data_IF_364999420650
#
_entry.id   IF_364999420650
#
_cell.length_a   1.000
_cell.length_b   1.000
_cell.length_c   1.000
_cell.angle_alpha   90.00
_cell.angle_beta   90.00
_cell.angle_gamma   90.00
#
_symmetry.space_group_name_H-M   'P 1'
#
loop_
_entity.id
_entity.type
_entity.pdbx_description
1 polymer ?
#
# COMPACT_ATOMS: atom_id res chain seq x y z
N UNK A 1 -15.85 -11.56 28.92
CA UNK A 1 -16.02 -11.21 27.59
C UNK A 1 -17.22 -11.60 26.39
N UNK A 2 -17.49 -10.26 25.82
CA UNK A 2 -18.67 -10.54 24.57
C UNK A 2 -17.93 -11.83 23.46
N UNK A 3 -17.74 -12.99 23.36
CA UNK A 3 -17.27 -13.71 22.32
C UNK A 3 -17.85 -13.50 20.53
N UNK A 4 -17.09 -12.53 20.54
CA UNK A 4 -17.63 -12.83 18.48
C UNK A 4 -17.51 -13.57 17.69
N UNK A 5 -18.97 -13.49 17.06
CA UNK A 5 -19.79 -14.29 16.32
C UNK A 5 -20.05 -13.85 15.07
N UNK A 6 -20.28 -15.03 13.93
CA UNK A 6 -19.95 -15.03 12.53
C UNK A 6 -20.77 -14.13 12.07
N UNK A 7 -20.54 -13.71 10.89
CA UNK A 7 -21.05 -12.29 10.24
C UNK A 7 -21.21 -13.34 8.81
N UNK A 8 -21.76 -13.18 7.81
CA UNK A 8 -21.78 -13.54 6.22
C UNK A 8 -22.93 -12.94 5.60
N UNK A 9 -22.75 -12.71 3.98
CA UNK A 9 -23.34 -11.99 3.65
C UNK A 9 -24.15 -13.18 2.42
N UNK A 10 -25.39 -12.83 2.22
CA UNK A 10 -26.06 -13.87 1.33
C UNK A 10 -25.52 -13.37 -0.13
N UNK A 11 -25.85 -14.43 -1.11
CA UNK A 11 -25.95 -14.12 -2.80
C UNK A 11 -26.28 -12.38 -2.73
N UNK A 12 -27.56 -11.88 -2.62
CA UNK A 12 -28.00 -11.09 -2.65
C UNK A 12 -27.39 -9.70 -2.26
N UNK A 13 -26.39 -9.44 -1.29
CA UNK A 13 -25.87 -8.84 -0.76
C UNK A 13 -26.19 -8.58 0.94
N UNK A 14 -26.77 -8.82 1.38
CA UNK A 14 -27.94 -9.29 2.62
C UNK A 14 -26.83 -9.33 3.98
N UNK A 15 -26.35 -8.75 4.81
CA UNK A 15 -25.39 -9.16 6.03
C UNK A 15 -26.56 -9.90 7.19
N UNK A 16 -26.26 -11.10 7.27
CA UNK A 16 -26.68 -11.44 8.49
C UNK A 16 -25.60 -12.50 9.86
N UNK A 17 -26.23 -12.36 10.66
CA UNK A 17 -25.46 -12.80 12.02
C UNK A 17 -26.10 -13.68 12.37
N UNK A 18 -25.04 -14.79 12.88
CA UNK A 18 -25.18 -15.96 13.48
C UNK A 18 -24.67 -15.70 14.50
N UNK A 19 -25.17 -15.44 15.78
CA UNK A 19 -25.08 -15.51 17.03
C UNK A 19 -24.51 -16.61 18.14
N UNK A 20 -24.83 -18.14 17.41
CA UNK A 20 -24.68 -19.40 18.03
C UNK A 20 -23.17 -19.75 17.35
N UNK A 21 -22.70 -18.93 16.72
CA UNK A 21 -21.62 -19.42 16.00
C UNK A 21 -20.31 -18.10 16.41
N UNK A 22 -19.52 -18.99 17.02
CA UNK A 22 -18.06 -18.05 17.01
C UNK A 22 -17.08 -17.69 15.78
N UNK A 23 -17.15 -16.28 15.44
CA UNK A 23 -16.26 -15.98 14.55
C UNK A 23 -14.88 -16.47 14.19
N UNK A 24 -13.86 -16.70 12.99
CA UNK A 24 -12.75 -18.17 13.16
C UNK A 24 -12.35 -16.91 11.80
N UNK A 25 -11.03 -17.05 12.35
CA UNK A 25 -9.67 -16.18 10.93
C UNK A 25 -9.48 -17.19 10.60
N UNK A 26 -8.67 -16.87 9.50
CA UNK A 26 -8.49 -18.05 8.48
C UNK A 26 -7.09 -18.88 9.27
N UNK A 27 -7.15 -20.04 9.09
CA UNK A 27 -6.57 -21.14 9.56
C UNK A 27 -7.23 -22.17 10.59
N UNK A 28 -8.60 -21.26 10.45
CA UNK A 28 -9.76 -21.85 11.72
C UNK A 28 -9.85 -22.01 13.06
N UNK A 29 -8.79 -20.90 13.23
CA UNK A 29 -9.06 -19.91 15.06
C UNK A 29 -9.92 -19.61 15.73
N UNK A 30 -10.64 -19.61 16.56
CA UNK A 30 -11.04 -18.64 17.08
C UNK A 30 -10.81 -17.14 17.52
N UNK A 31 -11.58 -15.99 16.93
CA UNK A 31 -11.22 -14.62 16.63
C UNK A 31 -11.54 -14.49 17.60
N UNK A 32 -10.52 -13.29 18.50
CA UNK A 32 -10.29 -12.91 19.98
C UNK A 32 -10.96 -11.05 20.13
N UNK A 33 -11.59 -11.35 21.06
CA UNK A 33 -12.37 -9.83 20.70
C UNK A 33 -11.43 -8.87 20.92
N UNK A 34 -10.10 -9.12 21.87
CA UNK A 34 -8.59 -7.96 21.41
C UNK A 34 -8.41 -8.07 20.23
N UNK A 35 -8.51 -8.27 19.16
CA UNK A 35 -8.12 -8.53 17.91
C UNK A 35 -9.22 -7.33 16.77
N UNK A 36 -10.06 -6.91 17.78
CA UNK A 36 -11.53 -6.36 16.89
C UNK A 36 -11.27 -4.97 17.36
N UNK A 37 -11.49 -4.08 16.42
CA UNK A 37 -11.96 -2.84 16.64
C UNK A 37 -13.52 -2.27 16.20
N UNK A 38 -14.23 -1.42 16.77
CA UNK A 38 -15.53 -1.12 15.79
C UNK A 38 -14.79 -0.92 14.55
N UNK A 39 -16.11 -1.03 13.41
CA UNK A 39 -16.10 -0.92 12.13
C UNK A 39 -15.62 0.41 12.47
N UNK A 40 -14.68 1.18 11.38
CA UNK A 40 -14.23 2.51 10.94
C UNK A 40 -15.17 2.98 10.02
N UNK A 41 -15.92 4.25 10.35
CA UNK A 41 -15.91 5.23 9.06
C UNK A 41 -15.11 4.93 7.72
N UNK A 42 -16.05 4.90 6.41
CA UNK A 42 -15.24 4.56 5.73
C UNK A 42 -14.69 3.23 5.28
N UNK A 43 -14.98 2.04 5.99
CA UNK A 43 -14.97 0.84 5.64
C UNK A 43 -16.25 0.59 4.55
N UNK A 44 -15.75 0.05 3.46
CA UNK A 44 -16.63 -0.80 2.64
C UNK A 44 -16.81 -2.65 3.08
N UNK A 45 -17.69 -3.10 3.39
CA UNK A 45 -18.21 -3.82 3.33
C UNK A 45 -18.36 -4.78 2.40
N UNK A 46 -17.63 -6.17 2.08
CA UNK A 46 -17.51 -6.96 1.06
C UNK A 46 -18.26 -8.38 1.14
N UNK A 47 -18.93 -8.84 0.00
CA UNK A 47 -18.82 -10.28 -0.09
C UNK A 47 -17.47 -10.99 -0.30
N UNK A 48 -17.38 -12.20 0.10
CA UNK A 48 -16.53 -12.74 -0.89
C UNK A 48 -17.11 -14.52 -1.61
N UNK A 49 -17.16 -14.11 -2.69
CA UNK A 49 -18.37 -15.30 -3.63
C UNK A 49 -17.47 -16.33 -3.62
N UNK A 50 -18.46 -17.67 -3.47
CA UNK A 50 -17.75 -18.62 -3.13
C UNK A 50 -16.39 -19.01 -2.57
N UNK A 51 -16.71 -18.21 -1.43
CA UNK A 51 -16.24 -18.37 0.17
C UNK A 51 -17.12 -18.61 1.29
N UNK A 52 -17.81 -19.88 1.54
CA UNK A 52 -18.73 -20.48 2.16
C UNK A 52 -18.01 -20.12 3.86
N UNK A 53 -18.97 -19.25 4.88
CA UNK A 53 -18.75 -18.78 5.90
C UNK A 53 -18.61 -19.88 7.01
N UNK A 54 -17.86 -19.88 7.68
CA UNK A 54 -17.28 -20.89 8.85
C UNK A 54 -17.75 -20.53 10.10
N UNK A 55 -18.35 -21.21 11.02
CA UNK A 55 -18.11 -20.36 12.54
C UNK A 55 -17.51 -22.12 13.39
N UNK A 56 -17.43 -21.67 14.55
CA UNK A 56 -17.56 -22.67 15.40
C UNK A 56 -18.48 -22.80 16.47
N UNK A 57 -19.15 -23.80 16.65
CA UNK A 57 -20.12 -24.27 18.38
C UNK A 57 -19.56 -24.03 18.68
N UNK A 58 -20.64 -24.49 19.99
CA UNK A 58 -20.38 -24.01 21.76
C UNK A 58 -18.92 -25.95 21.81
N UNK A 59 -19.65 -26.56 21.27
CA UNK A 59 -18.62 -28.08 21.72
C UNK A 59 -17.34 -27.93 20.73
N UNK A 60 -16.93 -26.90 20.17
CA UNK A 60 -15.85 -26.93 19.15
C UNK A 60 -15.80 -27.17 17.90
N UNK A 61 -16.83 -27.44 17.78
CA UNK A 61 -17.00 -28.39 16.19
C UNK A 61 -17.14 -27.05 15.07
N UNK A 62 -16.61 -27.44 13.75
CA UNK A 62 -17.27 -26.22 12.96
C UNK A 62 -18.46 -25.99 12.25
N UNK A 63 -19.16 -25.24 11.90
CA UNK A 63 -20.22 -25.08 11.14
C UNK A 63 -19.95 -24.16 9.91
N UNK A 64 -20.22 -25.45 8.65
CA UNK A 64 -19.85 -24.23 7.40
C UNK A 64 -21.62 -23.49 7.20
N UNK A 65 -21.99 -22.59 7.02
CA UNK A 65 -22.38 -21.84 6.02
C UNK A 65 -22.80 -22.55 4.37
N UNK A 66 -23.95 -23.30 4.49
CA UNK A 66 -24.03 -23.35 2.92
C UNK A 66 -24.21 -22.19 1.81
N UNK A 67 -23.73 -23.24 0.79
CA UNK A 67 -23.50 -21.61 -0.33
C UNK A 67 -25.10 -21.13 -0.77
N UNK A 68 -26.18 -22.04 -0.74
CA UNK A 68 -27.25 -21.35 -0.69
C UNK A 68 -27.93 -20.51 0.08
N UNK A 69 -27.23 -20.36 1.49
CA UNK A 69 -27.42 -19.22 2.55
C UNK A 69 -26.64 -18.44 2.48
N UNK A 70 -25.56 -18.51 1.95
CA UNK A 70 -24.18 -17.28 2.13
C UNK A 70 -22.70 -17.87 2.27
N UNK A 71 -22.08 -16.77 1.87
CA UNK A 71 -20.46 -16.96 1.84
C UNK A 71 -19.96 -15.85 3.10
N UNK A 72 -18.97 -15.57 3.30
CA UNK A 72 -17.68 -15.01 3.68
C UNK A 72 -18.31 -13.71 3.97
N UNK A 73 -18.02 -12.81 5.06
CA UNK A 73 -18.00 -11.11 4.89
C UNK A 73 -16.78 -10.65 5.21
N UNK A 74 -16.01 -10.16 4.39
CA UNK A 74 -14.94 -9.14 4.90
C UNK A 74 -15.02 -7.35 4.98
N UNK A 75 -14.58 -6.55 5.35
CA UNK A 75 -14.19 -5.42 5.66
C UNK A 75 -12.73 -4.97 4.79
N UNK A 76 -12.89 -4.15 3.67
CA UNK A 76 -12.18 -3.54 2.94
C UNK A 76 -11.97 -2.32 3.83
N UNK A 77 -10.28 -1.76 4.39
CA UNK A 77 -10.26 -0.84 5.18
C UNK A 77 -9.68 -0.10 4.53
N UNK A 78 -9.99 1.64 4.72
CA UNK A 78 -9.43 2.57 4.15
C UNK A 78 -8.32 2.82 5.09
N UNK A 79 -6.84 3.51 4.21
CA UNK A 79 -5.24 3.42 4.72
C UNK A 79 -5.45 4.27 5.74
N UNK A 80 -4.19 3.79 6.93
CA UNK A 80 -4.72 4.43 8.08
C UNK A 80 -5.06 3.28 9.26
N UNK A 81 -5.52 2.17 8.63
CA UNK A 81 -5.96 1.07 9.31
C UNK A 81 -5.18 0.01 8.56
N UNK A 82 -4.76 -1.11 9.85
CA UNK A 82 -4.03 -2.35 9.15
C UNK A 82 -4.27 -3.32 9.35
N UNK A 83 -5.01 -4.45 8.77
CA UNK A 83 -5.30 -5.76 8.96
C UNK A 83 -4.71 -6.37 9.65
N UNK A 84 -5.56 -7.02 10.82
CA UNK A 84 -4.77 -7.99 11.95
C UNK A 84 -5.44 -9.41 11.57
N UNK A 85 -6.30 -9.61 10.89
CA UNK A 85 -6.54 -10.96 10.64
C UNK A 85 -7.60 -11.08 9.60
N UNK A 86 -6.88 -12.34 8.51
CA UNK A 86 -8.33 -12.98 7.67
C UNK A 86 -9.24 -13.81 7.73
N UNK A 87 -10.59 -13.42 7.15
CA UNK A 87 -11.75 -13.93 7.24
C UNK A 87 -11.00 -15.55 7.14
N UNK A 88 -11.62 -16.44 7.67
CA UNK A 88 -12.13 -17.39 8.02
C UNK A 88 -13.50 -18.20 6.53
N UNK A 89 -12.63 -18.92 5.69
CA UNK A 89 -13.95 -19.72 4.78
C UNK A 89 -13.40 -21.08 4.17
N UNK A 90 -14.38 -21.51 3.93
CA UNK A 90 -14.14 -22.71 3.20
C UNK A 90 -14.43 -22.71 1.69
N UNK A 91 -13.27 -22.33 0.64
CA UNK A 91 -13.56 -22.36 -0.34
C UNK A 91 -14.04 -23.69 -1.46
N UNK A 92 -15.25 -23.14 -2.29
CA UNK A 92 -15.51 -23.75 -3.04
C UNK A 92 -14.60 -24.36 -3.85
N UNK A 93 -14.48 -26.36 -4.42
CA UNK A 93 -13.86 -26.26 -5.58
C UNK A 93 -13.98 -25.82 -6.57
N UNK A 94 -12.85 -25.51 -7.43
CA UNK A 94 -12.93 -25.14 -9.03
C UNK A 94 -13.43 -23.67 -9.48
N UNK A 95 -13.86 -22.58 -8.21
CA UNK A 95 -14.00 -21.22 -8.14
C UNK A 95 -12.98 -20.25 -8.50
N UNK A 96 -13.55 -19.14 -9.12
CA UNK A 96 -12.25 -18.23 -9.29
C UNK A 96 -11.53 -17.82 -7.94
N UNK A 97 -10.48 -17.14 -8.90
CA UNK A 97 -9.74 -15.97 -7.70
C UNK A 97 -10.93 -14.73 -7.50
N UNK A 98 -10.45 -14.91 -5.71
CA UNK A 98 -11.71 -13.19 -5.59
C UNK A 98 -10.55 -11.84 -6.10
N UNK A 99 -11.37 -10.80 -6.53
CA UNK A 99 -10.71 -9.68 -7.11
C UNK A 99 -9.63 -9.42 -5.86
N UNK A 100 -8.42 -8.68 -6.35
CA UNK A 100 -7.74 -8.14 -5.28
C UNK A 100 -7.98 -7.21 -4.79
N UNK A 101 -8.37 -7.18 -3.19
CA UNK A 101 -9.17 -6.73 -1.86
C UNK A 101 -8.23 -6.58 -1.47
N UNK A 102 -8.22 -5.91 0.07
CA UNK A 102 -7.48 -6.24 1.19
C UNK A 102 -8.63 -6.73 2.36
N UNK A 103 -8.90 -8.16 2.05
CA UNK A 103 -10.19 -8.70 2.77
C UNK A 103 -10.20 -8.55 4.35
N UNK A 104 -10.38 -8.03 5.30
CA UNK A 104 -10.35 -8.00 6.87
C UNK A 104 -11.30 -9.09 7.17
N UNK A 105 -11.32 -10.04 8.30
CA UNK A 105 -11.78 -10.36 9.04
C UNK A 105 -13.30 -9.38 9.58
N UNK A 106 -14.90 -9.82 9.65
CA UNK A 106 -15.58 -9.03 10.55
C UNK A 106 -16.40 -10.03 10.87
N UNK A 107 -16.67 -9.74 12.54
CA UNK A 107 -17.57 -10.38 12.95
C UNK A 107 -18.37 -9.19 14.27
N UNK A 108 -19.63 -9.82 14.54
CA UNK A 108 -20.69 -9.26 15.43
C UNK A 108 -20.48 -9.47 16.77
N UNK A 109 -20.45 -8.11 17.26
CA UNK A 109 -20.31 -8.54 18.78
C UNK A 109 -21.51 -7.36 19.63
N UNK A 110 -22.25 -7.82 20.54
CA UNK A 110 -23.32 -6.98 20.89
C UNK A 110 -24.31 -6.33 20.06
N UNK A 111 -24.67 -6.87 19.20
CA UNK A 111 -25.53 -6.56 18.15
C UNK A 111 -24.89 -5.48 17.25
N UNK A 112 -23.56 -5.19 16.98
CA UNK A 112 -22.61 -4.24 16.26
C UNK A 112 -21.49 -4.89 15.62
N UNK A 113 -20.76 -4.76 14.41
CA UNK A 113 -20.30 -4.84 13.96
C UNK A 113 -18.84 -4.85 14.28
N UNK A 114 -17.41 -5.36 13.92
CA UNK A 114 -16.53 -5.25 14.09
C UNK A 114 -15.44 -6.12 13.34
N UNK A 115 -14.25 -5.38 13.34
CA UNK A 115 -13.20 -5.61 12.30
C UNK A 115 -12.06 -6.12 12.41
N UNK A 116 -11.05 -6.96 12.13
CA UNK A 116 -10.22 -7.14 12.73
C UNK A 116 -8.90 -6.27 12.27
N UNK A 117 -8.46 -5.11 12.97
CA UNK A 117 -7.94 -4.01 12.31
C UNK A 117 -7.09 -3.22 13.35
N UNK A 118 -6.52 -2.94 13.32
CA UNK A 118 -5.63 -1.51 13.85
C UNK A 118 -5.27 -0.75 13.07
N UNK A 119 -5.96 0.90 14.30
CA UNK A 119 -5.38 2.31 13.81
C UNK A 119 -4.18 2.61 13.50
N UNK A 120 -3.58 2.72 12.51
CA UNK A 120 -1.67 2.48 12.20
C UNK A 120 -1.70 3.90 11.48
N UNK A 121 -2.29 4.82 11.19
CA UNK A 121 -1.86 6.00 11.07
C UNK A 121 -3.53 7.20 10.99
N UNK A 122 -3.16 8.55 11.35
CA UNK A 122 -4.24 9.24 10.74
C UNK A 122 -4.92 9.36 9.02
N UNK A 123 -6.20 8.38 9.02
CA UNK A 123 -6.62 8.38 7.55
C UNK A 123 -7.43 9.65 6.94
N UNK A 124 -6.96 10.77 8.08
CA UNK A 124 -8.25 12.24 7.67
C UNK A 124 -7.56 12.71 6.42
N UNK A 125 -6.83 12.76 5.43
CA UNK A 125 -6.36 13.42 4.44
C UNK A 125 -6.55 12.35 3.46
N UNK A 126 -6.89 10.85 3.81
CA UNK A 126 -7.24 10.27 2.44
C UNK A 126 -8.35 9.59 2.44
N UNK A 127 -9.38 10.17 3.60
CA UNK A 127 -10.61 9.59 4.27
C UNK A 127 -11.56 10.14 2.67
N UNK A 128 -12.72 9.23 2.41
CA UNK A 128 -13.75 9.50 1.23
C UNK A 128 -14.07 10.63 1.09
N UNK A 129 -14.63 11.31 2.13
CA UNK A 129 -14.98 12.58 2.98
C UNK A 129 -14.42 13.63 2.10
N UNK A 130 -13.10 13.75 1.71
CA UNK A 130 -12.06 15.26 1.63
C UNK A 130 -12.83 14.89 0.39
N UNK A 131 -12.86 14.18 -0.22
CA UNK A 131 -12.95 14.13 -1.98
C UNK A 131 -14.43 14.14 -2.25
N UNK A 132 -15.11 15.43 -1.77
CA UNK A 132 -16.32 15.54 -2.65
C UNK A 132 -16.48 15.20 -4.24
N UNK A 133 -17.34 14.51 -4.76
CA UNK A 133 -17.21 14.42 -6.24
C UNK A 133 -17.89 15.13 -6.87
N UNK A 134 -18.83 16.15 -6.49
CA UNK A 134 -19.39 17.02 -7.64
C UNK A 134 -17.99 18.46 -7.58
N UNK A 135 -17.51 18.61 -6.40
CA UNK A 135 -16.25 19.63 -6.83
C UNK A 135 -15.11 19.18 -7.31
N UNK A 136 -14.35 17.82 -7.44
CA UNK A 136 -13.41 16.79 -8.07
C UNK A 136 -13.76 17.14 -9.32
N UNK A 137 -15.19 16.51 -9.91
CA UNK A 137 -15.59 16.77 -11.20
C UNK A 137 -15.63 18.37 -11.99
N UNK A 138 -15.85 19.44 -11.19
CA UNK A 138 -16.05 20.75 -11.67
C UNK A 138 -14.12 20.80 -12.01
N UNK A 139 -13.35 20.68 -10.78
CA UNK A 139 -11.94 20.98 -10.77
C UNK A 139 -11.16 20.33 -11.98
N UNK A 140 -11.44 18.56 -12.02
CA UNK A 140 -11.07 17.98 -13.47
C UNK A 140 -11.74 18.91 -14.40
N UNK A 141 -12.61 19.47 -14.74
CA UNK A 141 -12.62 19.73 -16.01
C UNK A 141 -12.41 21.10 -15.79
N UNK A 142 -12.06 21.70 -14.65
CA UNK A 142 -11.31 23.41 -14.94
C UNK A 142 -9.64 23.14 -15.54
N UNK A 143 -8.94 22.10 -15.14
CA UNK A 143 -7.72 22.16 -15.09
C UNK A 143 -7.54 21.17 -16.34
N UNK A 144 -8.59 20.08 -17.26
CA UNK A 144 -8.28 19.84 -17.98
C UNK A 144 -8.41 20.94 -19.48
N UNK A 145 -9.36 21.75 -19.22
CA UNK A 145 -9.42 23.08 -20.51
C UNK A 145 -8.70 24.18 -20.36
N UNK A 146 -7.82 24.27 -19.26
CA UNK A 146 -6.76 24.68 -19.05
C UNK A 146 -5.83 24.27 -19.75
N UNK A 147 -5.08 22.69 -19.84
CA UNK A 147 -3.98 22.54 -19.94
C UNK A 147 -4.40 21.03 -20.96
N UNK A 148 -5.02 21.52 -21.97
CA UNK A 148 -5.74 20.54 -22.72
C UNK A 148 -4.79 19.44 -23.77
N UNK A 149 -3.15 19.81 -23.53
CA UNK A 149 -2.12 18.66 -24.19
C UNK A 149 -1.19 18.11 -23.00
N UNK A 150 -1.60 18.21 -21.96
CA UNK A 150 -1.18 17.57 -21.14
C UNK A 150 -1.29 16.24 -20.46
N UNK A 151 -0.93 15.40 -20.73
CA UNK A 151 -1.64 14.15 -20.66
C UNK A 151 -1.68 13.36 -18.94
N UNK A 152 -0.59 13.83 -18.52
CA UNK A 152 -0.80 13.61 -16.87
C UNK A 152 -2.02 13.93 -16.64
N UNK A 153 -2.16 15.33 -17.14
CA UNK A 153 -3.69 15.99 -16.23
C UNK A 153 -4.61 14.79 -16.56
N UNK A 154 -5.12 14.12 -18.18
CA UNK A 154 -5.99 13.10 -18.41
C UNK A 154 -6.08 12.01 -17.93
N UNK A 155 -4.68 11.11 -17.47
CA UNK A 155 -4.56 10.41 -17.19
C UNK A 155 -4.90 10.47 -15.44
N UNK A 156 -4.83 11.31 -14.90
CA UNK A 156 -5.35 11.53 -13.07
C UNK A 156 -6.44 11.50 -13.21
N UNK A 157 -7.17 12.51 -14.04
CA UNK A 157 -8.91 12.36 -14.30
C UNK A 157 -9.16 11.42 -14.47
N UNK A 158 -9.00 10.60 -15.47
CA UNK A 158 -9.73 9.03 -15.09
C UNK A 158 -8.99 8.46 -13.70
N UNK A 159 -7.60 8.49 -13.16
CA UNK A 159 -8.12 7.83 -12.03
C UNK A 159 -8.77 8.44 -10.90
N UNK A 160 -8.68 9.87 -11.00
CA UNK A 160 -9.69 10.49 -9.91
C UNK A 160 -11.06 10.02 -9.51
N UNK A 161 -11.35 10.06 -10.70
CA UNK A 161 -12.77 9.55 -11.05
C UNK A 161 -13.41 8.85 -11.12
N UNK A 162 -12.97 7.71 -11.67
CA UNK A 162 -13.08 6.78 -12.30
C UNK A 162 -12.86 5.41 -10.76
N UNK A 163 -11.00 5.46 -10.30
CA UNK A 163 -10.95 4.62 -9.54
C UNK A 163 -10.79 5.66 -7.94
N UNK A 164 -11.52 6.20 -8.01
CA UNK A 164 -11.42 7.76 -6.66
C UNK A 164 -10.21 7.62 -6.11
N UNK A 165 -9.20 7.84 -6.61
CA UNK A 165 -7.76 7.68 -6.70
C UNK A 165 -6.98 9.04 -5.24
N UNK A 166 -6.82 8.74 -4.33
CA UNK A 166 -6.92 10.57 -3.43
C UNK A 166 -5.67 11.23 -3.99
N UNK A 167 -4.51 10.28 -4.20
CA UNK A 167 -3.25 11.42 -4.96
C UNK A 167 -3.51 11.53 -6.23
N UNK A 168 -4.34 11.00 -7.04
CA UNK A 168 -4.67 11.61 -8.59
C UNK A 168 -5.96 12.50 -8.17
N UNK A 169 -6.87 12.59 -7.17
CA UNK A 169 -7.59 13.99 -6.62
C UNK A 169 -6.99 15.07 -6.00
N UNK A 170 -5.23 14.71 -5.63
CA UNK A 170 -5.01 15.78 -4.72
C UNK A 170 -4.31 16.95 -6.10
N UNK A 171 -4.23 16.52 -7.32
CA UNK A 171 -3.55 17.00 -8.14
C UNK A 171 -4.24 18.08 -8.91
N UNK A 172 -5.92 18.00 -8.81
CA UNK A 172 -7.22 18.52 -8.86
C UNK A 172 -7.26 19.35 -7.34
N UNK A 173 -7.31 19.34 -6.44
CA UNK A 173 -7.54 20.07 -5.73
C UNK A 173 -6.33 20.84 -5.05
N UNK A 174 -5.10 20.77 -5.28
CA UNK A 174 -4.16 21.36 -5.02
C UNK A 174 -3.64 21.53 -3.66
N UNK A 175 -3.59 20.29 -3.04
CA UNK A 175 -3.28 20.17 -1.81
C UNK A 175 -2.42 18.32 -1.54
N UNK A 176 -1.79 18.53 -0.47
CA UNK A 176 -1.27 17.39 0.31
C UNK A 176 -0.17 16.90 -0.84
N UNK A 177 -0.50 15.31 -0.52
CA UNK A 177 0.35 13.81 -2.04
C UNK A 177 -0.64 14.13 -2.78
N UNK A 178 0.32 14.30 -4.23
CA UNK A 178 -0.52 14.19 -5.89
C UNK A 178 0.67 13.36 -6.05
N UNK A 179 0.07 12.57 -7.41
CA UNK A 179 0.40 11.37 -7.90
C UNK A 179 1.16 12.02 -9.65
N UNK A 180 1.94 11.87 -9.90
CA UNK A 180 2.64 11.78 -11.19
C UNK A 180 2.90 10.62 -11.70
N UNK A 181 2.52 9.79 -12.86
CA UNK A 181 2.82 8.79 -13.28
C UNK A 181 3.45 8.65 -14.56
N UNK A 182 4.72 8.06 -14.69
CA UNK A 182 5.82 8.11 -15.72
C UNK A 182 6.42 7.05 -16.38
N UNK A 183 5.87 5.91 -15.56
CA UNK A 183 6.21 4.34 -16.83
C UNK A 183 5.14 3.65 -16.92
N UNK A 184 5.26 3.01 -18.74
CA UNK A 184 4.24 1.85 -18.45
C UNK A 184 5.05 0.34 -18.20
N UNK A 185 6.39 0.36 -17.93
CA UNK A 185 7.29 -0.53 -17.89
C UNK A 185 7.16 -0.67 -16.87
N UNK A 186 7.60 -2.15 -16.64
CA UNK A 186 7.89 -2.17 -14.81
C UNK A 186 9.10 -3.71 -15.29
N UNK A 187 10.23 -4.23 -14.73
CA UNK A 187 11.17 -4.70 -13.90
C UNK A 187 10.92 -5.90 -12.84
N UNK A 188 9.74 -5.95 -12.43
CA UNK A 188 9.22 -6.77 -11.43
C UNK A 188 8.02 -7.20 -11.96
N UNK A 189 7.78 -8.72 -11.93
CA UNK A 189 6.54 -9.71 -12.03
C UNK A 189 5.18 -9.91 -10.32
N UNK A 190 5.56 -8.71 -9.98
CA UNK A 190 4.61 -9.20 -9.08
C UNK A 190 3.34 -9.71 -8.72
N UNK A 191 3.17 -11.11 -7.88
CA UNK A 191 2.47 -11.87 -7.68
C UNK A 191 0.80 -10.81 -8.03
N UNK A 192 0.62 -10.09 -6.69
CA UNK A 192 -0.56 -9.00 -7.00
C UNK A 192 -0.68 -7.75 -7.75
N UNK A 193 0.48 -8.05 -8.85
CA UNK A 193 0.38 -6.46 -9.52
C UNK A 193 -1.41 -5.60 -9.54
N UNK A 194 -1.19 -4.84 -9.14
CA UNK A 194 -2.28 -4.00 -9.68
C UNK A 194 -2.65 -3.16 -10.81
N UNK A 195 -1.72 -3.64 -11.39
CA UNK A 195 -1.85 -2.30 -12.70
C UNK A 195 -1.64 -3.55 -13.87
N UNK A 196 -1.59 -4.42 -13.55
CA UNK A 196 -0.84 -5.48 -15.08
C UNK A 196 -0.92 -7.29 -14.25
N UNK A 197 -1.52 -7.96 -15.23
CA UNK A 197 -1.79 -9.18 -14.57
C UNK A 197 -1.26 -10.06 -15.56
N UNK A 198 -0.47 -11.06 -15.90
CA UNK A 198 0.00 -12.10 -17.15
C UNK A 198 -0.91 -13.26 -16.96
N UNK A 199 -1.99 -13.67 -16.03
CA UNK A 199 -2.18 -14.83 -15.59
C UNK A 199 -3.81 -14.09 -16.07
N UNK A 200 -4.62 -15.07 -16.78
CA UNK A 200 -5.70 -14.35 -17.61
C UNK A 200 -7.18 -14.51 -16.63
N UNK A 201 -6.96 -15.65 -15.64
CA UNK A 201 -8.12 -14.81 -14.52
C UNK A 201 -7.75 -14.21 -13.23
N UNK A 202 -6.65 -13.58 -13.37
CA UNK A 202 -6.43 -12.12 -12.37
C UNK A 202 -6.64 -10.90 -12.99
N UNK A 203 -7.89 -10.38 -12.56
CA UNK A 203 -7.82 -8.94 -13.13
C UNK A 203 -7.71 -7.97 -12.62
N UNK A 204 -6.61 -7.01 -12.85
CA UNK A 204 -5.98 -5.72 -12.32
C UNK A 204 -6.87 -4.56 -11.93
N UNK A 205 -6.82 -3.87 -10.72
CA UNK A 205 -7.98 -3.25 -10.35
C UNK A 205 -7.66 -2.20 -10.94
N UNK A 206 -6.41 -1.58 -11.49
CA UNK A 206 -6.37 -0.77 -12.50
C UNK A 206 -5.94 -0.54 -14.08
N UNK A 207 -5.92 0.30 -14.45
CA UNK A 207 -4.93 0.15 -16.01
C UNK A 207 -4.02 0.76 -15.99
N UNK A 208 -2.92 0.15 -16.38
CA UNK A 208 -1.37 0.81 -16.66
C UNK A 208 -1.21 2.32 -17.73
N UNK A 209 -0.84 2.62 -17.51
CA UNK A 209 -0.49 4.10 -18.33
C UNK A 209 -0.14 3.62 -19.53
N UNK A 210 -0.19 4.59 -20.63
CA UNK A 210 0.12 3.83 -21.90
C UNK A 210 1.19 4.67 -22.51
N UNK A 211 1.63 5.42 -21.78
CA UNK A 211 2.65 6.26 -22.47
C UNK A 211 3.54 7.12 -21.60
N UNK A 212 4.48 7.51 -22.10
CA UNK A 212 5.66 8.48 -21.30
C UNK A 212 5.61 9.63 -21.40
N UNK A 213 5.30 10.40 -20.00
CA UNK A 213 5.43 12.14 -20.10
C UNK A 213 6.66 12.68 -20.71
N UNK A 214 6.49 13.47 -21.07
CA UNK A 214 7.36 14.64 -21.52
C UNK A 214 7.94 15.53 -20.19
N UNK A 215 9.66 16.05 -20.11
CA UNK A 215 9.77 16.49 -18.72
C UNK A 215 8.99 18.09 -18.53
N UNK A 216 8.81 18.65 -19.88
CA UNK A 216 7.30 19.98 -19.24
C UNK A 216 6.38 19.50 -18.99
N UNK A 217 5.70 18.15 -19.56
CA UNK A 217 4.32 18.13 -18.92
C UNK A 217 4.78 17.82 -17.10
N UNK A 218 5.81 17.31 -16.95
CA UNK A 218 6.10 16.99 -15.65
C UNK A 218 6.40 18.21 -14.54
N UNK A 219 6.82 19.12 -15.47
CA UNK A 219 7.27 20.43 -14.49
C UNK A 219 5.93 21.21 -14.61
N UNK A 220 5.13 21.26 -15.85
CA UNK A 220 3.81 21.96 -15.78
C UNK A 220 2.76 22.10 -14.17
N UNK A 221 2.90 20.54 -14.39
CA UNK A 221 1.77 20.22 -12.47
C UNK A 221 2.59 19.88 -11.49
N UNK A 222 4.29 19.75 -11.61
CA UNK A 222 5.13 19.57 -10.52
C UNK A 222 4.76 21.19 -10.06
N UNK A 223 5.08 21.98 -10.46
CA UNK A 223 5.94 23.41 -9.77
C UNK A 223 4.75 24.27 -9.38
N UNK A 224 3.52 24.34 -9.86
CA UNK A 224 2.77 25.33 -9.22
C UNK A 224 2.04 24.41 -8.13
N UNK A 225 2.20 23.05 -7.75
CA UNK A 225 1.54 22.17 -6.56
C UNK A 225 2.68 22.55 -5.52
N UNK A 226 3.81 22.51 -6.18
CA UNK A 226 4.52 22.16 -4.95
C UNK A 226 4.94 23.79 -4.35
N UNK A 227 4.35 24.91 -5.34
CA UNK A 227 4.44 26.10 -4.67
C UNK A 227 3.27 26.71 -3.80
N UNK A 228 1.83 26.30 -4.20
CA UNK A 228 0.75 26.52 -3.74
C UNK A 228 0.33 25.90 -2.88
N UNK A 229 0.13 24.24 -2.67
CA UNK A 229 -0.53 23.30 -1.97
C UNK A 229 0.25 23.04 -0.62
N UNK A 230 -1.10 23.16 0.70
CA UNK A 230 -0.51 22.92 1.61
C UNK A 230 0.18 21.25 2.43
N UNK A 231 1.11 21.46 2.41
CA UNK A 231 1.76 20.14 2.81
C UNK A 231 2.64 19.40 1.06
N UNK A 232 2.66 20.29 0.10
CA UNK A 232 2.61 19.55 -1.10
C UNK A 232 3.98 18.64 -0.84
N UNK A 233 3.47 17.48 -1.50
CA UNK A 233 4.37 16.20 -2.00
C UNK A 233 3.80 16.19 -3.36
N UNK A 234 4.68 15.88 -4.30
CA UNK A 234 4.77 15.62 -5.56
C UNK A 234 5.34 14.11 -5.77
N UNK A 235 4.74 13.05 -5.81
CA UNK A 235 5.03 11.45 -6.01
C UNK A 235 5.15 10.73 -7.44
N UNK A 236 6.30 10.52 -7.75
CA UNK A 236 6.41 9.43 -8.54
C UNK A 236 6.33 8.36 -8.34
N UNK A 237 5.69 7.14 -9.24
CA UNK A 237 5.04 5.86 -8.97
C UNK A 237 4.11 5.62 -8.13
N UNK A 238 3.23 5.31 -9.06
CA UNK A 238 1.62 5.38 -8.85
C UNK A 238 0.95 3.93 -8.89
N UNK A 239 -0.16 3.32 -8.67
CA UNK A 239 -1.08 2.53 -8.86
C UNK A 239 -1.42 2.38 -9.98
N UNK A 240 -1.10 3.29 -11.13
CA UNK A 240 -1.56 3.12 -12.13
C UNK A 240 -0.78 2.99 -13.88
N UNK A 241 0.71 2.52 -12.57
CA UNK A 241 2.19 2.84 -13.40
C UNK A 241 2.89 1.24 -13.46
N UNK A 242 3.92 1.68 -13.96
CA UNK A 242 4.72 0.48 -13.45
C UNK A 242 5.83 0.64 -12.42
N UNK A 243 7.22 0.61 -13.05
CA UNK A 243 8.44 0.98 -12.17
C UNK A 243 8.63 2.50 -12.77
N UNK A 244 8.67 3.31 -11.92
CA UNK A 244 8.98 5.12 -12.40
C UNK A 244 10.75 4.66 -12.62
N UNK A 245 11.38 4.23 -11.70
CA UNK A 245 13.22 4.05 -11.46
C UNK A 245 13.30 3.45 -13.20
N UNK A 246 12.75 3.33 -13.80
CA UNK A 246 12.81 2.79 -15.62
C UNK A 246 12.96 3.90 -16.72
N UNK A 247 12.53 5.10 -15.66
CA UNK A 247 12.61 6.45 -16.50
C UNK A 247 13.61 7.57 -15.30
N UNK A 248 14.17 7.05 -15.38
CA UNK A 248 14.85 7.77 -14.31
C UNK A 248 15.50 8.78 -14.94
N UNK A 249 16.07 9.20 -16.14
CA UNK A 249 16.91 10.52 -16.76
C UNK A 249 15.69 11.08 -17.01
N UNK A 250 14.36 11.42 -16.86
CA UNK A 250 13.34 11.69 -17.24
C UNK A 250 12.78 12.34 -15.79
N UNK A 251 12.95 11.73 -14.61
CA UNK A 251 12.77 12.23 -13.48
C UNK A 251 13.64 12.87 -13.13
N UNK A 252 14.91 13.20 -12.99
CA UNK A 252 16.09 13.45 -12.98
C UNK A 252 16.43 14.96 -13.45
N UNK A 253 15.51 14.67 -14.91
CA UNK A 253 15.35 16.16 -15.79
C UNK A 253 14.50 16.93 -15.01
N UNK A 254 13.30 16.19 -14.62
CA UNK A 254 12.60 17.08 -14.25
C UNK A 254 12.84 17.89 -12.88
N UNK A 255 13.11 16.97 -12.25
CA UNK A 255 13.84 17.38 -10.96
C UNK A 255 14.50 18.46 -10.92
N UNK A 256 15.52 18.82 -11.40
CA UNK A 256 16.69 19.88 -11.87
C UNK A 256 15.52 20.92 -12.10
N UNK A 257 15.31 20.57 -12.97
CA UNK A 257 14.02 22.06 -13.56
C UNK A 257 13.49 22.20 -12.59
N UNK A 258 12.80 21.64 -11.91
CA UNK A 258 12.14 21.81 -10.73
C UNK A 258 12.52 22.68 -9.63
N UNK A 259 13.89 22.29 -9.15
CA UNK A 259 14.71 22.57 -8.16
C UNK A 259 15.34 23.97 -8.54
N UNK A 260 15.55 24.67 -9.92
CA UNK A 260 16.00 25.15 -10.32
C UNK A 260 15.19 26.69 -10.05
N UNK A 261 13.76 26.41 -9.82
CA UNK A 261 12.59 27.50 -9.74
C UNK A 261 12.12 27.38 -8.35
N UNK A 262 11.95 26.53 -7.75
CA UNK A 262 11.60 26.06 -6.20
C UNK A 262 12.25 25.49 -5.26
N UNK A 263 12.54 25.50 -3.96
CA UNK A 263 12.75 24.77 -3.25
C UNK A 263 12.07 24.04 -2.33
N UNK A 264 10.60 25.12 -2.54
CA UNK A 264 9.45 24.11 -1.69
C UNK A 264 8.72 23.35 -1.92
N UNK A 265 8.30 22.60 -1.16
CA UNK A 265 7.34 21.09 -0.73
C UNK A 265 8.49 20.17 -1.20
N UNK A 266 7.91 18.31 -1.06
CA UNK A 266 8.88 17.27 -1.31
C UNK A 266 8.32 16.68 -2.40
N UNK A 267 9.54 15.80 -3.06
CA UNK A 267 9.79 15.39 -4.06
C UNK A 267 9.75 14.10 -3.75
N UNK A 268 9.04 13.16 -3.85
CA UNK A 268 8.95 11.75 -3.21
C UNK A 268 9.18 10.90 -5.07
N UNK A 269 9.75 9.63 -4.38
CA UNK A 269 9.33 8.54 -5.72
C UNK A 269 9.22 7.50 -5.07
N UNK A 270 7.68 6.21 -5.26
CA UNK A 270 7.35 4.99 -5.04
C UNK A 270 8.58 3.92 -6.29
N UNK A 271 9.25 3.14 -5.57
CA UNK A 271 9.93 2.48 -6.56
C UNK A 271 9.90 1.41 -5.66
N UNK A 272 10.30 0.16 -6.49
CA UNK A 272 10.99 -1.36 -5.69
C UNK A 272 12.24 -1.17 -5.60
N UNK A 273 12.90 0.35 -5.91
CA UNK A 273 14.49 0.24 -5.49
C UNK A 273 14.97 -0.39 -6.73
N UNK A 274 15.08 -0.83 -7.69
CA UNK A 274 16.01 -1.80 -8.12
C UNK A 274 17.26 -1.72 -9.02
N UNK A 275 17.97 0.03 -8.90
CA UNK A 275 19.03 0.31 -9.00
C UNK A 275 19.59 0.96 -8.53
N UNK A 276 20.58 0.97 -7.74
CA UNK A 276 20.93 2.04 -6.63
C UNK A 276 21.73 2.88 -7.26
N UNK A 277 22.30 2.99 -8.68
CA UNK A 277 23.23 3.87 -9.49
C UNK A 277 22.27 5.25 -9.76
N UNK A 278 20.66 4.71 -10.52
CA UNK A 278 20.20 5.54 -11.07
C UNK A 278 19.13 6.17 -10.00
N UNK A 279 19.21 5.62 -8.65
CA UNK A 279 18.83 6.45 -7.49
C UNK A 279 19.80 7.81 -6.77
N UNK A 280 21.12 6.82 -6.78
CA UNK A 280 21.85 8.51 -6.56
C UNK A 280 22.02 9.35 -7.65
N UNK A 281 21.37 9.53 -8.60
CA UNK A 281 21.30 10.25 -9.84
C UNK A 281 20.16 11.20 -9.74
N UNK A 282 19.22 10.46 -8.89
CA UNK A 282 18.23 11.11 -8.28
C UNK A 282 18.38 11.90 -6.97
N UNK A 283 18.84 11.60 -6.18
CA UNK A 283 19.15 11.68 -5.08
C UNK A 283 20.10 12.94 -5.24
N UNK A 284 21.27 13.30 -6.05
CA UNK A 284 21.98 13.93 -6.51
C UNK A 284 21.26 15.23 -6.99
N UNK A 285 19.95 15.15 -8.13
CA UNK A 285 19.23 16.07 -7.98
C UNK A 285 18.35 16.75 -7.71
N UNK A 286 18.28 16.36 -6.13
CA UNK A 286 17.13 16.94 -4.85
C UNK A 286 16.06 16.26 -5.07
N UNK A 287 15.96 14.96 -5.05
CA UNK A 287 14.53 13.86 -4.64
C UNK A 287 15.00 14.01 -3.53
N UNK A 288 14.14 13.99 -2.30
CA UNK A 288 13.98 14.42 -0.95
C UNK A 288 13.56 13.08 -0.10
N UNK A 289 12.65 11.91 -0.79
CA UNK A 289 12.13 11.31 -0.57
C UNK A 289 11.84 9.82 -1.03
N UNK A 290 12.24 8.71 -0.63
CA UNK A 290 11.86 7.38 -1.70
C UNK A 290 10.92 6.77 -0.81
N UNK A 291 10.19 6.04 -1.30
CA UNK A 291 9.68 4.62 -0.62
C UNK A 291 9.37 3.83 -1.67
N UNK A 292 10.37 2.41 -0.96
CA UNK A 292 10.92 1.05 -1.68
C UNK A 292 9.76 0.59 -1.12
N UNK A 293 9.30 -0.43 -2.43
CA UNK A 293 8.07 -1.34 -2.04
C UNK A 293 8.59 -2.75 -1.31
N UNK A 294 8.31 -3.18 -0.56
CA UNK A 294 8.43 -4.61 -0.07
C UNK A 294 7.60 -5.32 0.34
N UNK A 295 7.44 -6.76 0.35
CA UNK A 295 6.94 -7.89 1.22
C UNK A 295 7.13 -8.36 2.37
N UNK A 296 8.59 -8.52 2.97
CA UNK A 296 9.37 -8.76 3.82
C UNK A 296 11.02 -8.02 3.62
N UNK A 297 11.42 -8.35 4.70
CA UNK A 297 13.29 -8.40 4.65
C UNK A 297 13.91 -9.48 4.29
N UNK A 298 13.31 -10.26 4.71
CA UNK A 298 13.80 -11.99 3.82
C UNK A 298 13.90 -11.69 2.58
N UNK A 299 15.19 -12.13 1.79
CA UNK A 299 15.01 -12.25 0.52
C UNK A 299 14.08 -13.11 -0.60
N UNK A 300 14.41 -14.50 0.36
CA UNK A 300 13.58 -15.54 -0.20
C UNK A 300 11.94 -15.38 -0.44
N UNK A 301 11.24 -14.28 0.82
CA UNK A 301 9.89 -14.19 0.40
C UNK A 301 9.80 -12.85 -0.12
N UNK A 302 10.30 -11.86 -0.40
CA UNK A 302 10.83 -11.33 -1.12
C UNK A 302 10.85 -11.30 -3.10
N UNK A 303 11.74 -12.29 -2.82
CA UNK A 303 11.85 -12.75 -4.29
C UNK A 303 10.75 -13.85 -4.73
N UNK A 304 9.83 -14.21 -4.20
CA UNK A 304 8.80 -15.14 -4.59
C UNK A 304 7.64 -14.30 -4.80
N UNK A 305 7.34 -12.88 -3.91
CA UNK A 305 6.35 -12.28 -4.65
C UNK A 305 7.12 -11.50 -5.89
N UNK A 306 7.82 -10.68 -5.51
CA UNK A 306 8.69 -9.38 -6.67
C UNK A 306 8.31 -10.49 -7.73
N UNK A 307 9.04 -11.18 -8.08
CA UNK A 307 9.92 -12.17 -9.00
C UNK A 307 10.84 -11.28 -10.03
N UNK A 308 12.23 -10.29 -9.52
CA UNK A 308 12.80 -9.12 -9.94
C UNK A 308 13.08 -9.71 -11.11
N UNK A 309 13.80 -9.10 -12.41
CA UNK A 309 14.14 -8.85 -13.29
C UNK A 309 15.49 -8.34 -13.67
N UNK A 310 16.28 -8.41 -13.71
CA UNK A 310 17.45 -7.85 -14.21
C UNK A 310 18.43 -7.02 -12.46
N UNK A 311 17.43 -7.00 -11.36
CA UNK A 311 17.85 -7.15 -10.02
C UNK A 311 17.68 -8.10 -9.20
N UNK A 312 18.30 -7.55 -7.58
CA UNK A 312 18.32 -8.62 -6.56
C UNK A 312 17.70 -7.75 -5.24
N UNK A 313 17.57 -8.41 -4.36
CA UNK A 313 16.93 -7.50 -2.38
C UNK A 313 17.96 -7.15 -2.15
N UNK A 314 19.07 -7.29 -2.58
CA UNK A 314 20.71 -6.64 -2.07
C UNK A 314 20.81 -5.21 -3.08
N UNK A 315 20.46 -5.32 -4.27
CA UNK A 315 20.43 -3.91 -4.82
C UNK A 315 19.14 -2.67 -4.03
N UNK A 316 18.35 -3.61 -3.62
CA UNK A 316 17.25 -2.86 -3.02
C UNK A 316 18.11 -2.14 -1.81
N UNK A 317 18.23 -3.10 -0.97
CA UNK A 317 19.30 -2.53 0.45
C UNK A 317 20.21 -1.37 -0.13
N UNK A 318 21.10 -1.88 -0.60
CA UNK A 318 22.18 -0.59 -1.17
C UNK A 318 21.10 0.64 -1.34
N UNK A 319 20.47 0.53 -2.33
CA UNK A 319 19.41 1.80 -2.54
C UNK A 319 19.15 2.39 -1.62
N UNK A 320 18.16 1.77 -0.97
CA UNK A 320 17.97 2.87 0.58
C UNK A 320 19.29 3.00 1.88
N UNK A 321 20.54 2.47 1.80
CA UNK A 321 21.64 2.65 2.41
C UNK A 321 21.98 4.15 1.54
N UNK A 322 22.09 4.26 0.44
CA UNK A 322 22.31 5.21 -0.61
C UNK A 322 21.62 6.42 -0.17
N UNK A 323 20.49 6.61 0.14
CA UNK A 323 19.28 7.03 0.61
C UNK A 323 19.39 7.62 2.13
N UNK A 324 20.14 6.99 2.57
CA UNK A 324 20.23 7.17 3.97
C UNK A 324 21.80 8.04 3.73
N UNK A 325 22.43 7.87 3.09
CA UNK A 325 24.19 8.15 3.27
C UNK A 325 23.98 9.70 2.23
N UNK A 326 22.84 9.79 1.43
CA UNK A 326 22.74 11.37 0.78
C UNK A 326 21.63 12.28 1.34
N UNK A 327 21.14 11.89 2.69
CA UNK A 327 20.38 12.59 3.75
C UNK A 327 19.17 12.18 3.16
N UNK A 328 19.04 11.86 2.40
CA UNK A 328 17.40 11.53 1.42
C UNK A 328 16.57 10.66 2.36
N UNK A 329 15.21 11.01 2.95
CA UNK A 329 14.37 10.20 4.09
C UNK A 329 13.58 9.10 3.00
N UNK A 330 14.05 8.05 3.55
CA UNK A 330 13.88 6.66 2.98
C UNK A 330 12.67 6.05 3.56
N UNK A 331 11.90 5.42 3.26
CA UNK A 331 10.36 4.76 3.87
C UNK A 331 10.37 3.37 3.00
N UNK A 332 9.84 2.57 3.71
CA UNK A 332 9.16 1.56 2.82
C UNK A 332 7.48 1.17 2.63
N UNK A 333 7.24 0.43 1.75
CA UNK A 333 6.03 0.33 1.58
C UNK A 333 5.96 -1.30 1.97
N UNK A 334 5.45 -1.89 3.38
CA UNK A 334 5.89 -3.09 3.73
C UNK A 334 4.06 -3.65 3.49
N UNK A 335 4.03 -5.09 2.59
CA UNK A 335 2.67 -5.42 2.02
C UNK A 335 2.41 -6.49 3.31
N UNK A 336 1.19 -6.28 3.75
CA UNK A 336 1.02 -6.67 5.12
C UNK A 336 -0.14 -7.72 4.76
N UNK A 337 0.52 -9.19 5.36
CA UNK A 337 -0.88 -10.28 5.21
C UNK A 337 -0.38 -11.02 6.63
N UNK A 338 -1.35 -11.09 7.51
CA UNK A 338 -1.99 -11.35 8.48
C UNK A 338 -1.41 -12.74 8.58
N UNK A 339 -0.67 -13.33 9.68
CA UNK A 339 0.13 -15.15 9.55
C UNK A 339 1.33 -15.33 8.67
N UNK A 340 1.69 -14.45 7.62
CA UNK A 340 2.91 -14.80 7.18
C UNK A 340 4.00 -13.28 7.52
N UNK A 341 3.36 -11.91 7.57
CA UNK A 341 4.87 -11.14 7.81
C UNK A 341 5.06 -10.88 9.18
N UNK A 342 4.26 -11.27 9.98
CA UNK A 342 4.07 -11.65 11.40
C UNK A 342 4.80 -12.50 11.78
N UNK A 343 5.49 -13.40 11.42
CA UNK A 343 5.79 -14.58 11.70
C UNK A 343 7.84 -13.96 12.34
N UNK A 344 8.10 -15.23 13.13
CA UNK A 344 9.34 -14.71 13.96
C UNK A 344 10.77 -14.37 12.98
N UNK A 345 10.73 -15.46 11.65
CA UNK A 345 11.59 -14.90 10.70
C UNK A 345 11.39 -14.11 10.05
N UNK A 346 10.39 -14.01 9.66
CA UNK A 346 9.89 -12.12 8.75
C UNK A 346 10.61 -10.98 9.55
N UNK A 347 9.76 -11.07 10.90
CA UNK A 347 10.19 -10.10 12.03
C UNK A 347 11.40 -9.70 12.02
N UNK A 348 12.51 -10.91 12.70
CA UNK A 348 14.08 -10.72 12.36
C UNK A 348 14.23 -9.98 11.23
N UNK A 349 14.16 -10.42 10.25
CA UNK A 349 15.07 -10.12 8.81
C UNK A 349 13.98 -8.81 8.09
N UNK A 350 12.90 -8.64 8.52
CA UNK A 350 12.50 -7.38 8.88
C UNK A 350 13.50 -5.85 10.08
N UNK A 351 13.92 -6.23 11.28
CA UNK A 351 13.96 -5.84 12.00
C UNK A 351 16.08 -5.45 11.39
N UNK A 352 16.43 -6.32 10.96
CA UNK A 352 17.48 -6.50 9.79
C UNK A 352 17.74 -5.36 9.10
N UNK A 353 16.84 -5.45 8.37
CA UNK A 353 16.69 -4.48 7.18
C UNK A 353 16.34 -3.39 7.50
N UNK A 354 15.50 -3.10 8.32
CA UNK A 354 15.43 -1.69 8.97
C UNK A 354 16.98 -1.30 9.54
N UNK A 355 17.69 -1.54 10.29
CA UNK A 355 18.96 -1.52 11.12
C UNK A 355 19.86 -1.39 9.64
N UNK A 356 20.35 -2.54 8.92
CA UNK A 356 21.19 -2.45 8.11
C UNK A 356 21.02 -1.45 7.00
N UNK A 357 19.78 -0.49 6.41
CA UNK A 357 19.35 0.28 5.48
C UNK A 357 19.24 1.70 6.27
N UNK A 358 19.21 1.86 7.41
CA UNK A 358 18.73 3.48 8.27
C UNK A 358 17.78 4.06 8.15
N UNK A 359 16.60 3.44 6.96
CA UNK A 359 15.36 3.80 6.66
C UNK A 359 14.26 4.13 8.08
N UNK A 360 13.81 5.77 7.81
CA UNK A 360 13.22 6.05 8.68
C UNK A 360 11.86 5.81 8.82
N UNK A 361 11.17 5.45 8.06
CA UNK A 361 9.64 5.29 8.03
C UNK A 361 8.96 3.45 7.47
N UNK A 362 8.37 2.92 8.10
CA UNK A 362 7.62 1.74 7.48
C UNK A 362 6.03 2.27 7.26
N UNK A 363 5.09 2.50 6.32
CA UNK A 363 4.54 2.34 5.95
C UNK A 363 3.73 1.03 5.89
N UNK A 364 2.64 0.88 6.55
CA UNK A 364 1.97 -0.46 6.23
C UNK A 364 1.01 -0.63 5.23
N UNK A 365 0.99 -1.73 4.76
CA UNK A 365 -0.33 -1.46 3.55
C UNK A 365 -0.84 -2.65 3.63
N UNK A 366 -2.21 -3.39 3.64
CA UNK A 366 -2.86 -4.46 3.62
C UNK A 366 -2.65 -4.83 1.74
N UNK A 367 -1.98 -5.82 1.98
CA UNK A 367 -1.98 -6.62 0.63
C UNK A 367 -3.72 -6.89 0.35
N UNK A 368 -3.70 -6.53 -1.14
CA UNK A 368 -4.71 -7.03 -1.57
C UNK A 368 -4.23 -7.94 -2.80
N UNK A 369 -4.89 -9.32 -2.18
CA UNK A 369 -4.58 -10.37 -2.83
C UNK A 369 -5.72 -11.48 -2.60
N UNK A 370 -6.37 -12.48 -3.18
CA UNK A 370 -6.35 -13.74 -2.88
C UNK A 370 -5.75 -14.51 -1.77
N UNK A 371 -5.87 -14.71 -0.74
CA UNK A 371 -5.08 -16.00 0.05
C UNK A 371 -4.30 -17.16 -0.75
N UNK A 372 -5.75 -17.83 -1.85
CA UNK A 372 -5.55 -18.66 -2.49
C UNK A 372 -4.30 -18.39 -3.78
N UNK A 373 -4.73 -17.39 -4.15
CA UNK A 373 -3.48 -16.72 -5.10
C UNK A 373 -1.79 -16.84 -4.41
N UNK A 374 -1.95 -16.11 -3.34
CA UNK A 374 -0.56 -15.64 -2.70
C UNK A 374 0.02 -16.89 -2.01
N UNK A 375 -0.86 -17.49 -1.36
CA UNK A 375 -0.29 -18.75 -0.09
C UNK A 375 0.46 -19.74 -1.25
N UNK A 376 0.15 -20.36 -2.04
CA UNK A 376 0.99 -21.45 -3.23
C UNK A 376 2.40 -21.02 -3.74
N UNK A 377 2.77 -19.80 -3.80
CA UNK A 377 3.32 -19.09 -4.70
C UNK A 377 4.46 -18.37 -3.30
N UNK A 378 4.39 -18.27 -2.09
CA UNK A 378 5.24 -18.28 -1.24
C UNK A 378 5.96 -18.97 -0.73
N UNK A 379 7.04 -19.41 0.35
CA UNK A 379 7.53 -20.30 1.19
C UNK A 379 6.72 -20.99 1.98
N UNK A 380 7.35 -21.89 2.45
CA UNK A 380 6.06 -22.48 3.13
C UNK A 380 6.39 -22.40 4.49
N UNK A 381 4.94 -21.66 5.42
CA UNK A 381 5.07 -21.34 6.71
C UNK A 381 5.80 -22.03 8.03
N UNK A 382 6.23 -23.26 7.84
CA UNK A 382 6.82 -24.13 8.50
C UNK A 382 8.14 -23.30 8.72
N UNK A 383 8.56 -23.04 7.92
CA UNK A 383 10.15 -22.25 7.01
C UNK A 383 10.04 -20.86 7.52
N UNK A 384 8.97 -20.61 8.32
CA UNK A 384 9.07 -18.63 8.72
C UNK A 384 9.14 -18.79 9.99
N UNK A 385 8.59 -19.80 10.98
CA UNK A 385 8.43 -20.04 12.38
C UNK A 385 7.28 -19.08 12.76
N UNK A 386 6.87 -19.25 13.87
CA UNK A 386 5.48 -19.07 14.38
C UNK A 386 5.08 -17.64 14.24
N UNK A 387 3.74 -17.81 14.07
CA UNK A 387 3.05 -16.30 13.75
C UNK A 387 2.67 -15.91 14.86
N UNK A 388 3.23 -14.44 15.24
CA UNK A 388 3.26 -13.71 16.71
C UNK A 388 2.15 -12.71 16.61
N UNK A 389 1.43 -12.55 15.00
CA UNK A 389 0.58 -11.70 15.57
C UNK A 389 0.72 -10.28 14.60
N UNK A 390 0.27 -9.58 14.02
CA UNK A 390 0.41 -8.36 13.54
C UNK A 390 0.48 -6.98 14.53
N UNK A 391 -0.11 -7.67 16.04
CA UNK A 391 -0.34 -6.49 17.00
C UNK A 391 1.18 -6.53 17.50
N UNK A 392 1.72 -7.74 17.94
CA UNK A 392 2.68 -8.16 18.10
C UNK A 392 4.29 -7.57 17.23
N UNK A 393 4.12 -8.20 16.19
CA UNK A 393 5.22 -7.48 15.26
C UNK A 393 5.20 -6.16 15.39
N UNK A 394 4.04 -5.05 15.01
CA UNK A 394 4.52 -3.44 15.31
C UNK A 394 4.76 -3.62 16.77
N UNK A 395 4.76 -4.17 17.51
CA UNK A 395 4.93 -3.76 19.05
C UNK A 395 6.78 -3.68 19.23
N UNK A 396 6.98 -4.93 18.84
CA UNK A 396 8.40 -5.41 18.45
C UNK A 396 9.13 -4.64 17.61
N UNK A 397 8.88 -3.77 16.79
CA UNK A 397 9.33 -2.65 15.68
C UNK A 397 9.47 -1.91 16.59
N UNK A 398 8.22 -1.14 16.93
CA UNK A 398 8.51 0.03 18.14
C UNK A 398 9.70 -0.44 19.23
N UNK A 399 9.81 -1.54 19.47
CA UNK A 399 10.43 -1.24 20.78
C UNK A 399 12.12 -1.62 20.23
N UNK A 400 12.09 -2.62 19.57
CA UNK A 400 13.63 -2.98 18.95
C UNK A 400 14.33 -1.82 17.86
N UNK A 401 13.53 -1.23 17.18
CA UNK A 401 14.00 0.24 16.31
C UNK A 401 12.87 1.20 16.55
N UNK A 402 12.83 1.72 17.47
CA UNK A 402 12.31 3.61 17.98
C UNK A 402 12.72 4.60 17.26
N UNK A 403 13.85 4.38 16.56
CA UNK A 403 14.10 5.58 15.45
C UNK A 403 13.26 5.56 14.17
N UNK A 404 12.25 4.19 14.36
CA UNK A 404 12.00 4.16 12.87
C UNK A 404 10.40 4.36 13.05
N UNK A 405 9.84 4.74 12.40
CA UNK A 405 8.41 5.56 12.33
C UNK A 405 7.82 4.43 11.64
N UNK A 406 6.10 4.30 12.69
CA UNK A 406 5.06 3.45 12.02
C UNK A 406 4.45 4.26 11.49
N UNK A 407 3.71 4.01 10.07
CA UNK A 407 2.34 4.62 9.61
C UNK A 407 2.01 4.24 8.19
N UNK A 408 1.75 5.06 7.43
CA UNK A 408 0.77 4.85 6.17
C UNK A 408 1.08 5.95 5.02
N UNK A 409 1.40 7.10 5.77
CA UNK A 409 1.63 8.20 4.83
C UNK A 409 2.91 8.51 4.37
N UNK A 410 3.36 9.28 3.30
CA UNK A 410 4.60 9.91 2.94
C UNK A 410 4.29 11.28 3.88
N UNK A 411 5.57 11.70 4.73
CA UNK A 411 5.83 12.54 5.68
C UNK A 411 6.30 13.88 4.70
N UNK A 412 5.31 15.25 5.20
CA UNK A 412 6.35 16.33 4.45
C UNK A 412 7.90 16.23 5.24
N UNK A 413 8.55 16.27 4.78
CA UNK A 413 9.98 16.72 5.44
C UNK A 413 10.66 17.80 5.29
N UNK A 414 11.10 17.91 6.16
CA UNK A 414 11.73 19.13 6.06
C UNK A 414 13.37 19.12 4.78
N UNK A 415 13.22 19.82 3.67
CA UNK A 415 14.82 19.58 3.21
C UNK A 415 15.71 19.86 3.64
N UNK A 416 16.69 19.08 3.54
CA UNK A 416 18.33 19.34 4.15
C UNK A 416 18.76 20.00 3.00
N UNK A 417 19.25 21.39 2.78
CA UNK A 417 20.03 21.96 1.57
C UNK A 417 21.14 20.96 1.68
N UNK A 418 21.97 20.97 1.27
CA UNK A 418 23.52 20.31 1.15
C UNK A 418 24.21 21.67 1.96
N UNK A 419 24.84 22.12 3.18
CA UNK A 419 25.78 22.58 3.61
C UNK A 419 26.63 22.77 2.10
N UNK A 420 26.97 24.28 1.83
CA UNK A 420 27.90 24.55 0.81
C UNK A 420 29.38 23.79 1.58
N UNK A 421 29.84 23.00 0.63
CA UNK A 421 30.96 22.40 1.50
C UNK A 421 31.87 23.56 1.23
N UNK A 422 32.62 24.05 2.65
CA UNK A 422 33.17 25.20 2.96
C UNK A 422 34.28 25.20 1.38
N UNK A 423 34.50 26.51 1.31
CA UNK A 423 35.63 26.87 0.14
C UNK A 423 36.85 26.65 1.57
N UNK A 424 38.01 25.80 1.11
CA UNK A 424 38.81 26.27 1.86
C UNK A 424 39.35 27.08 1.01
N UNK A 425 39.61 28.64 1.49
CA UNK A 425 40.53 29.39 1.22
C UNK A 425 41.86 28.85 1.35
N UNK A 426 42.84 28.54 0.47
CA UNK A 426 43.89 28.73 0.38
C UNK A 426 44.91 29.83 0.08
N UNK A 427 45.16 30.00 1.70
CA UNK A 427 46.08 31.41 2.08
C UNK A 427 47.37 30.84 1.32
#
# INVERSE_FOLDING_TARGET
>A
MSTPYLVYCTPEGDIHEEPRLQALTFGNQPLAATELIPVPDGVTLSMMPDRLAVGQKRNGGQQIIPASRGWAAAALLPIGYTRTQLPAYEKVPGTEPLPFFGYSAVAGMNGRLYVAAMKTDDPRKWHPRAFNRRALTHLVNEKQAAYPRNRIIAQHAHCALDYSCPTASNLFFGRWEMAIAVSPGCNARCIGCISKQEEEDLISPQDRLGFIPTVDEIVEVALPHLEQAEEAIVSFGQGCEGEPLLQWRRIEQAITAIRERTDRGVININSNASNPRWLQRLYDAGLDTIRASTISGHPETYTAYYRPLGYSFEDVKESLKRARDAGVYSSINLLCFPGMIDREREVEALLSFVKETGLRLIQLRNLNIDPEVLLPRMPAFDSMGEALGMRSMIEIVQREAPEVEIGNFTRPVKRVLPQSAGKVLRA
#
